data_IF_068257348644
#
_entry.id   IF_068257348644
#
_cell.length_a   1.000
_cell.length_b   1.000
_cell.length_c   1.000
_cell.angle_alpha   90.00
_cell.angle_beta   90.00
_cell.angle_gamma   90.00
#
_symmetry.space_group_name_H-M   'P 1'
#
loop_
_entity.id
_entity.type
_entity.pdbx_description
1 polymer ?
#
# COMPACT_ATOMS: atom_id res chain seq x y z
N UNK A 1 -15.46 10.08 -23.86
CA UNK A 1 -15.86 9.77 -22.80
C UNK A 1 -15.94 11.42 -22.09
N UNK A 2 -16.79 12.24 -21.46
CA UNK A 2 -16.54 13.52 -20.55
C UNK A 2 -15.34 12.49 -19.90
N UNK A 3 -14.56 13.50 -19.82
CA UNK A 3 -13.18 12.88 -18.46
C UNK A 3 -13.82 14.08 -16.91
N UNK A 4 -14.89 13.31 -16.28
CA UNK A 4 -15.01 13.53 -15.12
C UNK A 4 -14.03 14.14 -14.49
N UNK A 5 -13.58 15.67 -13.58
CA UNK A 5 -12.84 15.90 -13.08
C UNK A 5 -12.66 15.15 -11.92
N UNK A 6 -11.06 14.62 -11.89
CA UNK A 6 -10.44 13.84 -10.69
C UNK A 6 -10.76 14.75 -9.80
N UNK A 7 -11.08 14.49 -8.39
CA UNK A 7 -10.79 15.03 -6.56
C UNK A 7 -9.19 15.57 -6.70
N UNK A 8 -9.17 16.49 -6.68
CA UNK A 8 -7.89 17.30 -6.43
C UNK A 8 -7.64 17.83 -4.97
N UNK A 9 -8.64 17.42 -3.99
CA UNK A 9 -7.86 17.99 -2.82
C UNK A 9 -8.22 17.24 -1.64
N UNK A 10 -7.51 16.32 -1.01
CA UNK A 10 -7.28 15.12 -0.28
C UNK A 10 -8.54 15.62 0.51
N UNK A 11 -8.66 14.05 1.06
CA UNK A 11 -10.00 14.04 1.82
C UNK A 11 -9.47 14.63 3.12
N UNK A 12 -8.26 14.31 4.19
CA UNK A 12 -8.04 14.90 4.95
C UNK A 12 -7.72 16.75 4.88
N UNK A 13 -8.86 17.38 5.82
CA UNK A 13 -8.79 19.07 5.12
C UNK A 13 -7.84 19.45 5.62
N UNK A 14 -6.78 19.17 6.32
CA UNK A 14 -5.49 19.70 7.62
C UNK A 14 -4.13 19.18 6.40
N UNK A 15 -4.56 18.33 5.48
CA UNK A 15 -3.58 17.67 4.79
C UNK A 15 -2.23 18.63 4.62
N UNK A 16 -0.96 18.56 4.12
CA UNK A 16 0.01 19.23 4.33
C UNK A 16 0.75 19.76 2.74
N UNK A 17 0.86 20.86 2.16
CA UNK A 17 1.10 21.29 1.19
C UNK A 17 1.79 20.55 0.09
N UNK A 18 2.58 19.68 0.75
CA UNK A 18 3.29 18.53 -0.09
C UNK A 18 2.07 17.24 -0.44
N UNK A 19 1.98 17.04 0.35
CA UNK A 19 0.17 15.97 0.42
C UNK A 19 -0.27 16.36 -0.62
N UNK A 20 -1.02 17.73 -0.72
CA UNK A 20 -1.85 18.85 -2.11
C UNK A 20 -1.40 18.73 -3.05
N UNK A 21 0.20 18.67 -3.34
CA UNK A 21 0.66 18.89 -4.47
C UNK A 21 1.13 17.46 -5.01
N UNK A 22 1.40 16.40 -4.46
CA UNK A 22 1.23 14.77 -4.45
C UNK A 22 0.00 14.58 -5.37
N UNK A 23 -1.02 14.83 -4.86
CA UNK A 23 -2.44 14.53 -5.19
C UNK A 23 -2.80 15.19 -6.66
N UNK A 24 -2.72 16.24 -6.51
CA UNK A 24 -2.72 17.21 -7.91
C UNK A 24 -1.57 16.34 -8.78
N UNK A 25 -0.32 16.56 -8.12
CA UNK A 25 0.22 15.79 -9.60
C UNK A 25 -0.08 14.05 -10.21
N UNK A 26 -0.37 13.22 -9.19
CA UNK A 26 -1.30 12.11 -9.65
C UNK A 26 -2.55 12.43 -10.68
N UNK A 27 -3.30 13.62 -10.08
CA UNK A 27 -4.34 13.80 -11.08
C UNK A 27 -4.24 14.24 -12.15
N UNK A 28 -2.86 14.90 -12.58
CA UNK A 28 -2.02 15.70 -13.85
C UNK A 28 -1.85 14.54 -14.77
N UNK A 29 -1.41 13.29 -13.70
CA UNK A 29 -0.26 12.19 -14.58
C UNK A 29 -1.81 11.52 -15.12
N UNK A 30 -2.54 11.01 -14.74
CA UNK A 30 -4.02 10.22 -14.87
C UNK A 30 -4.74 10.31 -16.36
N UNK A 31 -4.67 9.06 -16.59
CA UNK A 31 -5.04 9.39 -18.63
C UNK A 31 -3.98 10.11 -19.45
N UNK A 32 -3.28 10.97 -19.12
CA UNK A 32 -1.73 11.51 -19.82
C UNK A 32 -0.36 10.57 -19.82
N UNK A 33 -0.18 10.38 -18.32
CA UNK A 33 1.02 9.26 -18.33
C UNK A 33 0.35 8.61 -17.26
N UNK A 34 1.64 7.29 -17.28
CA UNK A 34 1.38 6.63 -16.08
C UNK A 34 3.03 6.17 -15.51
N UNK A 35 2.85 6.48 -14.19
CA UNK A 35 4.17 6.31 -13.27
C UNK A 35 4.36 5.13 -13.21
N UNK A 36 5.67 4.34 -13.35
CA UNK A 36 6.23 3.49 -13.54
C UNK A 36 6.60 3.05 -11.73
N UNK A 37 6.34 1.85 -10.97
CA UNK A 37 6.81 1.90 -9.86
C UNK A 37 7.07 0.42 -9.31
N UNK A 38 7.91 0.03 -8.38
CA UNK A 38 8.27 -0.89 -7.71
C UNK A 38 8.16 -1.09 -6.55
N UNK A 39 7.57 -2.13 -6.10
CA UNK A 39 8.08 -2.61 -4.21
C UNK A 39 9.31 -3.14 -4.06
N UNK A 40 9.99 -2.41 -3.07
CA UNK A 40 10.91 -3.71 -2.87
C UNK A 40 10.65 -3.65 -1.06
N UNK A 41 11.37 -4.93 -0.65
CA UNK A 41 11.14 -5.46 0.60
C UNK A 41 12.34 -5.89 1.62
N UNK A 42 13.77 -5.20 0.92
CA UNK A 42 14.88 -5.05 1.67
C UNK A 42 15.37 -3.71 1.63
N UNK A 43 16.55 -3.29 2.73
CA UNK A 43 17.38 -2.30 2.85
C UNK A 43 17.79 -1.88 1.68
N UNK A 44 18.51 -3.24 1.09
CA UNK A 44 19.23 -3.02 -0.01
C UNK A 44 18.79 -2.47 -1.20
N UNK A 45 17.27 -2.46 -1.84
CA UNK A 45 16.39 -2.53 -2.25
C UNK A 45 16.85 -2.78 -3.74
N UNK A 46 17.11 -4.10 -3.71
CA UNK A 46 17.87 -4.82 -4.94
C UNK A 46 16.90 -4.43 -6.05
N UNK A 47 15.54 -4.78 -6.24
CA UNK A 47 14.97 -4.70 -7.23
C UNK A 47 14.82 -2.88 -7.62
N UNK A 48 14.62 -2.43 -7.11
CA UNK A 48 14.88 -0.61 -7.39
C UNK A 48 16.65 -0.61 -8.15
N UNK A 49 17.01 -1.10 -7.75
CA UNK A 49 18.66 -1.48 -8.23
C UNK A 49 18.94 -1.97 -9.54
N UNK A 50 18.70 -2.63 -9.42
CA UNK A 50 18.68 -3.91 -10.91
C UNK A 50 17.72 -3.03 -11.72
N UNK A 51 16.14 -2.16 -11.82
CA UNK A 51 16.07 -1.46 -12.75
C UNK A 51 16.83 -0.42 -13.12
N UNK A 52 17.18 -0.05 -12.75
CA UNK A 52 18.32 1.41 -12.66
C UNK A 52 19.51 0.63 -13.60
N UNK A 53 20.07 -0.51 -13.27
CA UNK A 53 20.93 -1.36 -14.16
C UNK A 53 21.00 -1.68 -15.44
N UNK A 54 19.59 -1.95 -15.19
CA UNK A 54 19.09 -2.84 -16.81
C UNK A 54 18.32 -1.81 -18.08
N UNK A 55 17.87 -0.47 -17.37
CA UNK A 55 16.95 0.12 -17.53
C UNK A 55 17.74 1.95 -17.66
N UNK A 56 18.96 1.91 -16.78
CA UNK A 56 19.21 3.10 -17.08
C UNK A 56 18.47 4.21 -16.32
N UNK A 57 16.89 3.87 -16.02
CA UNK A 57 16.04 4.77 -15.31
C UNK A 57 15.66 4.06 -13.58
N UNK A 58 15.30 5.55 -12.72
CA UNK A 58 14.58 4.69 -11.63
C UNK A 58 12.87 4.39 -11.53
N UNK A 59 12.74 3.65 -11.10
CA UNK A 59 11.23 4.10 -10.94
C UNK A 59 10.56 4.88 -10.25
N UNK A 60 9.83 5.69 -10.49
CA UNK A 60 9.10 6.91 -9.39
C UNK A 60 8.71 7.00 -8.55
N UNK A 61 7.68 5.54 -8.44
CA UNK A 61 7.09 5.26 -7.22
C UNK A 61 7.74 4.26 -6.56
N UNK A 62 7.74 4.30 -5.23
CA UNK A 62 8.79 3.05 -4.67
C UNK A 62 8.25 2.70 -3.22
N UNK A 63 7.68 1.47 -3.41
CA UNK A 63 6.82 0.76 -2.23
C UNK A 63 8.41 0.41 -1.39
N UNK A 64 7.39 0.65 0.05
CA UNK A 64 7.98 0.09 1.24
C UNK A 64 7.41 -0.85 1.85
N UNK A 65 7.61 -1.56 2.78
CA UNK A 65 7.36 -2.50 3.47
C UNK A 65 6.98 -2.33 5.10
N UNK A 66 6.25 -2.11 6.04
CA UNK A 66 6.47 -2.47 7.51
C UNK A 66 6.29 -3.15 8.18
N UNK A 67 6.15 -4.67 7.61
CA UNK A 67 6.48 -5.88 8.16
C UNK A 67 7.39 -6.05 9.30
N UNK A 68 8.39 -5.50 9.86
CA UNK A 68 8.84 -5.85 10.96
C UNK A 68 8.81 -4.99 12.21
N UNK A 69 8.01 -3.79 11.51
CA UNK A 69 7.36 -2.76 12.83
C UNK A 69 6.18 -3.19 13.62
N UNK A 70 5.73 -4.40 13.13
CA UNK A 70 4.67 -5.06 13.86
C UNK A 70 5.10 -5.30 15.41
N UNK A 71 4.52 -4.95 16.24
CA UNK A 71 4.67 -4.92 17.78
C UNK A 71 4.51 -6.55 18.09
N UNK A 72 4.05 -7.94 17.59
CA UNK A 72 3.92 -8.87 18.34
C UNK A 72 4.82 -9.87 17.35
N UNK A 73 6.10 -9.78 16.67
CA UNK A 73 6.82 -11.12 16.11
C UNK A 73 6.91 -11.98 16.94
N UNK A 74 6.69 -13.61 16.92
CA UNK A 74 6.94 -14.57 17.80
C UNK A 74 8.65 -14.66 17.21
N UNK A 75 9.36 -14.11 17.48
CA UNK A 75 10.50 -14.30 17.54
C UNK A 75 11.30 -15.40 17.65
N UNK A 76 10.85 -16.28 18.84
CA UNK A 76 10.88 -17.54 19.49
C UNK A 76 10.77 -18.64 18.47
N UNK A 77 9.15 -18.97 18.05
CA UNK A 77 8.48 -20.13 17.65
C UNK A 77 8.18 -19.99 16.17
N UNK A 78 8.47 -19.01 15.38
CA UNK A 78 8.20 -18.92 13.97
C UNK A 78 9.23 -19.43 13.20
N UNK A 79 8.94 -19.65 12.09
CA UNK A 79 9.61 -20.10 10.88
C UNK A 79 11.04 -19.72 10.44
N UNK A 80 12.07 -19.73 10.41
CA UNK A 80 13.13 -18.97 9.73
C UNK A 80 13.26 -18.43 8.80
N UNK A 81 12.41 -18.66 7.53
CA UNK A 81 11.85 -18.41 6.34
C UNK A 81 11.05 -16.60 7.06
N UNK A 82 10.11 -16.79 8.19
CA UNK A 82 9.19 -15.89 8.61
C UNK A 82 10.58 -14.78 8.95
N UNK A 83 11.35 -15.44 10.21
CA UNK A 83 12.29 -14.68 10.33
C UNK A 83 13.13 -13.65 9.68
N UNK A 84 13.56 -14.62 8.35
CA UNK A 84 14.41 -14.19 7.44
C UNK A 84 13.93 -12.61 6.50
N UNK A 85 12.88 -12.84 6.15
CA UNK A 85 11.35 -11.97 5.41
C UNK A 85 11.80 -10.55 6.75
N UNK A 86 11.53 -11.12 8.09
CA UNK A 86 11.61 -9.75 9.24
C UNK A 86 12.54 -9.39 9.30
N UNK A 87 13.63 -9.63 9.35
CA UNK A 87 14.94 -9.40 9.31
C UNK A 87 15.50 -8.38 7.84
N UNK A 88 15.08 -8.84 6.81
CA UNK A 88 15.19 -8.41 5.88
C UNK A 88 14.49 -7.22 5.35
N UNK A 89 13.39 -6.83 6.14
CA UNK A 89 12.58 -5.69 6.06
C UNK A 89 12.83 -4.91 7.56
N UNK A 90 13.96 -5.15 8.10
CA UNK A 90 14.21 -3.81 9.10
C UNK A 90 14.99 -2.72 8.63
N UNK A 91 14.74 -1.95 9.34
CA UNK A 91 15.16 -0.63 8.70
C UNK A 91 14.88 0.27 7.33
N UNK A 92 13.48 -0.81 7.24
CA UNK A 92 13.24 -0.09 5.82
C UNK A 92 12.47 1.61 5.56
N UNK A 93 11.62 1.77 6.96
CA UNK A 93 11.42 3.01 7.22
C UNK A 93 12.73 4.16 6.92
N UNK A 94 13.76 3.48 7.61
CA UNK A 94 15.24 4.87 7.72
C UNK A 94 15.64 4.58 6.76
N UNK A 95 15.29 3.74 5.35
CA UNK A 95 16.24 3.53 4.21
C UNK A 95 15.09 4.50 2.81
N UNK A 96 13.72 4.16 3.21
CA UNK A 96 12.50 5.44 2.67
C UNK A 96 12.78 6.77 2.64
N UNK A 97 13.18 7.10 3.77
CA UNK A 97 12.93 8.52 4.21
C UNK A 97 14.24 8.73 3.58
N UNK A 98 15.63 8.34 3.91
CA UNK A 98 16.73 8.48 3.10
C UNK A 98 16.71 8.84 1.50
N UNK A 99 15.83 7.79 1.44
CA UNK A 99 15.38 7.82 -0.43
C UNK A 99 15.37 8.71 -0.84
N UNK A 100 13.73 9.27 -0.05
CA UNK A 100 13.17 10.27 -0.22
C UNK A 100 13.61 12.01 0.29
N UNK A 101 14.59 11.70 0.46
CA UNK A 101 15.46 13.11 1.28
C UNK A 101 16.49 13.06 -0.09
N UNK A 102 16.91 11.91 -0.75
CA UNK A 102 17.76 13.04 -1.78
C UNK A 102 17.32 12.66 -3.33
N UNK A 103 16.40 11.74 -3.18
CA UNK A 103 15.92 11.78 -4.99
C UNK A 103 14.58 12.07 -4.79
N UNK A 104 13.87 12.44 -6.10
CA UNK A 104 12.76 12.77 -6.46
C UNK A 104 11.81 11.61 -6.61
N UNK A 105 11.18 10.86 -5.30
CA UNK A 105 10.37 9.71 -5.57
C UNK A 105 9.55 9.69 -5.25
N UNK A 106 8.34 9.42 -5.06
CA UNK A 106 6.89 8.86 -4.59
C UNK A 106 7.42 7.83 -4.09
N UNK A 107 6.30 8.08 -2.56
CA UNK A 107 6.83 6.65 -1.67
C UNK A 107 5.37 6.46 -1.62
N UNK A 108 5.17 4.98 -1.73
CA UNK A 108 3.99 3.98 -0.92
C UNK A 108 4.58 3.34 0.00
N UNK A 109 3.66 3.27 1.34
CA UNK A 109 3.82 2.27 2.06
C UNK A 109 2.57 1.39 2.58
N UNK A 110 3.15 0.15 2.55
CA UNK A 110 2.17 -0.94 3.02
C UNK A 110 2.30 -1.74 4.35
N UNK A 111 1.37 -2.20 4.69
CA UNK A 111 1.77 -2.98 6.18
C UNK A 111 0.87 -4.33 6.14
N UNK A 112 1.97 -5.52 6.02
CA UNK A 112 1.72 -6.57 6.44
C UNK A 112 2.01 -6.71 7.95
N UNK A 113 0.90 -6.52 8.66
CA UNK A 113 0.69 -6.69 9.47
C UNK A 113 0.60 -7.74 10.82
N UNK A 114 1.60 -8.49 11.56
CA UNK A 114 1.15 -9.29 12.44
C UNK A 114 -0.03 -8.89 13.37
N UNK A 115 -0.82 -10.05 13.57
CA UNK A 115 -1.36 -9.81 14.59
C UNK A 115 -1.40 -8.82 15.81
N UNK A 116 -2.21 -7.58 16.13
CA UNK A 116 -1.98 -6.99 17.39
C UNK A 116 -1.47 -7.78 18.64
N UNK A 117 -2.56 -8.47 18.71
CA UNK A 117 -2.37 -9.84 20.42
C UNK A 117 -1.66 -10.83 19.98
N UNK A 118 -0.19 -10.94 18.48
CA UNK A 118 0.12 -11.97 18.27
C UNK A 118 0.11 -13.10 17.71
N UNK A 119 0.52 -14.27 17.36
CA UNK A 119 0.27 -15.74 16.58
C UNK A 119 1.53 -16.37 15.91
N UNK A 120 1.57 -17.38 15.50
CA UNK A 120 2.50 -18.33 15.05
C UNK A 120 3.08 -17.96 13.87
N UNK A 121 4.03 -17.92 13.49
CA UNK A 121 4.87 -17.69 12.21
C UNK A 121 4.64 -16.36 11.70
N UNK A 122 4.24 -16.44 10.28
CA UNK A 122 3.76 -15.06 9.53
C UNK A 122 1.92 -14.67 10.13
N UNK A 123 1.77 -14.17 11.27
CA UNK A 123 0.17 -14.06 11.56
C UNK A 123 -0.19 -12.44 11.25
N UNK A 124 0.27 -12.25 10.61
CA UNK A 124 -0.80 -11.45 9.56
C UNK A 124 -1.32 -12.29 8.33
N UNK A 125 -1.35 -13.36 8.37
CA UNK A 125 -2.42 -14.62 7.50
C UNK A 125 -3.07 -15.23 8.94
N UNK A 126 -4.70 -15.14 8.45
CA UNK A 126 -5.97 -15.82 9.37
C UNK A 126 -5.50 -17.05 10.30
N UNK A 127 -4.61 -17.89 9.39
CA UNK A 127 -4.42 -19.56 9.66
C UNK A 127 -3.36 -19.31 11.36
N UNK A 128 -2.65 -18.22 10.88
CA UNK A 128 -1.71 -18.34 11.74
C UNK A 128 -1.91 -17.36 13.29
N UNK A 129 -3.37 -17.16 13.81
CA UNK A 129 -3.69 -16.00 14.56
C UNK A 129 -4.96 -16.44 14.80
N UNK A 130 -5.65 -16.40 16.26
CA UNK A 130 -6.87 -16.48 17.04
C UNK A 130 -7.12 -15.43 16.68
N UNK A 131 -6.78 -14.21 16.42
CA UNK A 131 -6.87 -12.92 16.56
C UNK A 131 -8.47 -12.71 16.01
N UNK A 132 -9.13 -11.74 16.31
CA UNK A 132 -11.03 -11.44 16.16
C UNK A 132 -10.86 -9.96 15.88
N UNK A 133 -10.56 -9.28 14.59
CA UNK A 133 -10.84 -8.20 14.21
C UNK A 133 -12.17 -7.71 14.54
N UNK A 134 -13.19 -8.30 14.86
CA UNK A 134 -14.55 -7.64 15.06
C UNK A 134 -14.37 -7.15 16.75
N UNK A 135 -13.61 -7.71 17.45
CA UNK A 135 -13.23 -7.52 18.66
C UNK A 135 -12.74 -5.81 19.06
N UNK A 136 -12.12 -5.37 17.51
CA UNK A 136 -11.89 -4.00 17.73
C UNK A 136 -12.71 -3.02 17.54
N UNK A 137 -13.99 -3.18 17.33
CA UNK A 137 -15.09 -2.11 16.95
C UNK A 137 -16.17 -2.56 18.32
N UNK A 138 -15.12 -3.16 19.58
CA UNK A 138 -16.07 -3.10 20.68
C UNK A 138 -15.00 -2.28 21.78
N UNK A 139 -15.85 -1.06 22.20
CA UNK A 139 -15.00 -0.53 22.93
C UNK A 139 -14.26 -1.36 24.78
N UNK A 140 -13.43 -0.94 24.81
CA UNK A 140 -12.93 -0.95 26.13
C UNK A 140 -12.14 -3.00 25.61
N UNK A 141 -12.11 -3.28 24.43
CA UNK A 141 -12.13 -4.50 24.32
C UNK A 141 -10.37 -4.82 24.48
N UNK A 142 -9.43 -6.00 24.59
CA UNK A 142 -8.27 -6.04 24.68
C UNK A 142 -7.77 -5.79 23.37
N UNK A 143 -8.36 -6.49 22.15
CA UNK A 143 -8.24 -6.41 20.85
C UNK A 143 -7.99 -5.08 20.59
N UNK A 144 -9.08 -4.06 20.68
CA UNK A 144 -9.05 -2.55 20.68
C UNK A 144 -7.95 -2.02 20.96
N UNK A 145 -7.26 -2.43 22.52
CA UNK A 145 -6.25 -1.85 23.37
C UNK A 145 -5.06 -2.16 22.52
N UNK A 146 -5.26 -3.46 22.06
CA UNK A 146 -3.88 -3.99 21.11
C UNK A 146 -3.74 -3.35 19.74
N UNK A 147 -4.70 -3.03 19.18
CA UNK A 147 -5.01 -2.33 17.93
C UNK A 147 -4.67 -0.90 17.87
N UNK A 148 -4.69 -0.21 19.11
CA UNK A 148 -4.40 1.20 18.91
C UNK A 148 -3.07 1.67 19.68
N UNK A 149 -2.67 0.67 20.24
CA UNK A 149 -1.11 0.16 21.13
C UNK A 149 0.19 0.55 19.73
N UNK A 150 -0.07 -1.01 18.44
CA UNK A 150 0.13 -0.65 17.82
C UNK A 150 0.26 0.27 16.53
N UNK A 151 -1.15 0.95 16.32
CA UNK A 151 -1.13 2.42 15.69
C UNK A 151 -0.50 3.45 15.84
N UNK A 152 -0.09 3.20 17.46
CA UNK A 152 0.53 4.55 18.00
C UNK A 152 2.30 4.28 17.51
N UNK A 153 2.78 2.83 17.36
CA UNK A 153 3.74 2.66 17.10
C UNK A 153 4.48 2.81 15.81
N UNK A 154 3.10 2.79 14.87
CA UNK A 154 3.40 2.68 13.11
C UNK A 154 3.40 4.27 13.24
N UNK A 155 2.25 4.78 13.78
CA UNK A 155 2.39 6.74 13.99
C UNK A 155 3.88 7.50 13.89
N UNK A 156 4.36 6.55 15.19
CA UNK A 156 5.95 7.22 15.61
C UNK A 156 6.97 7.27 14.10
N UNK A 157 6.90 6.20 13.12
CA UNK A 157 7.40 5.86 12.19
C UNK A 157 7.27 6.56 11.36
N UNK A 158 5.71 6.72 11.18
CA UNK A 158 5.49 7.81 9.67
C UNK A 158 5.43 8.92 10.15
N UNK A 159 5.43 9.61 11.54
CA UNK A 159 6.03 10.93 11.69
C UNK A 159 7.21 11.64 11.64
N UNK A 160 8.36 10.87 11.28
CA UNK A 160 9.57 11.03 10.75
C UNK A 160 9.22 11.56 9.62
N UNK A 161 8.52 10.68 8.58
CA UNK A 161 8.09 11.98 6.98
C UNK A 161 7.66 12.74 7.04
N UNK A 162 6.55 12.81 7.90
CA UNK A 162 5.78 14.22 8.14
C UNK A 162 6.66 15.69 8.43
N UNK A 163 7.56 15.19 9.45
CA UNK A 163 8.53 16.07 9.96
C UNK A 163 9.72 16.65 9.15
N UNK A 164 10.12 15.78 7.74
CA UNK A 164 11.08 15.39 6.78
C UNK A 164 10.04 16.46 6.01
N UNK A 165 8.72 16.76 5.68
CA UNK A 165 7.95 17.25 4.51
C UNK A 165 7.58 16.46 3.77
N UNK A 166 7.51 14.91 3.86
CA UNK A 166 7.84 13.94 2.65
C UNK A 166 6.14 13.48 2.64
N UNK A 167 5.55 13.52 1.90
CA UNK A 167 4.00 12.50 2.21
C UNK A 167 4.51 11.49 1.47
N UNK A 168 2.87 10.64 1.78
CA UNK A 168 3.37 9.01 1.40
C UNK A 168 1.62 8.92 1.43
N UNK A 169 2.16 8.05 0.05
CA UNK A 169 0.39 7.06 -0.25
C UNK A 169 0.75 5.42 0.41
N UNK A 170 -0.37 6.33 1.49
CA UNK A 170 -0.37 5.33 3.00
C UNK A 170 -1.83 3.99 2.58
N UNK A 171 -1.04 2.75 2.27
CA UNK A 171 -1.65 1.82 1.56
C UNK A 171 -2.01 0.45 2.94
N UNK A 172 -3.32 0.57 3.95
CA UNK A 172 -3.38 0.07 4.85
C UNK A 172 -4.54 -0.85 4.50
N UNK A 173 -4.57 -2.23 5.30
CA UNK A 173 -5.43 -3.15 5.02
C UNK A 173 -5.62 -3.36 3.64
N UNK A 174 -4.93 -3.69 2.42
CA UNK A 174 -4.43 -4.18 1.04
C UNK A 174 -5.56 -5.93 1.13
N UNK A 175 -5.34 -5.85 -0.05
CA UNK A 175 -6.16 -7.47 -0.51
C UNK A 175 -7.57 -8.05 0.48
N UNK A 176 -8.40 -6.50 1.02
CA UNK A 176 -9.25 -7.31 1.85
C UNK A 176 -10.88 -8.30 1.70
N UNK A 177 -10.58 -8.51 -0.38
CA UNK A 177 -11.55 -9.15 -0.88
C UNK A 177 -11.13 -10.39 -0.12
N UNK A 178 -9.88 -10.52 -0.21
CA UNK A 178 -9.33 -12.28 0.49
C UNK A 178 -9.91 -12.03 1.64
N UNK A 179 -9.89 -13.83 2.21
CA UNK A 179 -10.00 -13.48 3.71
C UNK A 179 -8.84 -14.65 4.21
N UNK A 180 -7.31 -14.32 3.55
CA UNK A 180 -6.06 -15.02 3.88
C UNK A 180 -4.93 -14.08 5.36
N UNK A 181 -5.74 -12.74 5.08
CA UNK A 181 -4.74 -11.52 6.29
C UNK A 181 -6.22 -11.55 7.26
N UNK A 182 -5.55 -11.27 8.45
CA UNK A 182 -6.80 -11.45 9.80
C UNK A 182 -7.68 -9.91 9.77
N UNK A 183 -6.92 -9.14 8.75
CA UNK A 183 -8.05 -7.48 8.21
C UNK A 183 -9.12 -8.02 7.49
N UNK A 184 -8.84 -8.58 7.04
CA UNK A 184 -9.77 -9.32 5.67
C UNK A 184 -10.99 -10.00 6.46
N UNK A 185 -10.54 -11.24 7.60
CA UNK A 185 -11.18 -12.28 7.37
C UNK A 185 -12.58 -12.12 7.84
N UNK A 186 -12.93 -11.65 8.55
CA UNK A 186 -14.45 -11.13 8.83
C UNK A 186 -15.12 -10.13 8.03
N UNK A 187 -14.83 -10.33 6.37
CA UNK A 187 -15.50 -9.59 5.46
C UNK A 187 -15.07 -8.08 5.40
N UNK A 188 -15.35 -7.90 4.54
CA UNK A 188 -15.64 -6.52 3.87
C UNK A 188 -15.70 -5.05 4.51
N UNK A 189 -17.40 -4.73 5.44
CA UNK A 189 -17.59 -4.08 6.47
C UNK A 189 -16.82 -4.03 7.53
N UNK A 190 -16.39 -5.14 8.18
CA UNK A 190 -15.40 -4.46 9.34
C UNK A 190 -14.14 -4.40 8.87
N UNK A 191 -13.56 -4.44 7.61
CA UNK A 191 -12.34 -3.90 7.22
C UNK A 191 -12.67 -2.38 6.82
N UNK A 192 -13.65 -2.19 6.12
CA UNK A 192 -14.16 -0.82 5.99
C UNK A 192 -14.51 0.07 7.63
N UNK A 193 -14.50 -0.52 8.80
CA UNK A 193 -14.70 0.30 9.79
C UNK A 193 -13.55 0.46 10.81
N UNK A 194 -12.69 -0.68 10.64
CA UNK A 194 -10.94 -0.42 10.53
C UNK A 194 -10.12 -0.13 9.91
N UNK A 195 -10.41 0.72 9.06
CA UNK A 195 -9.86 1.27 7.52
C UNK A 195 -10.30 2.66 8.47
N UNK A 196 -11.26 3.25 8.71
CA UNK A 196 -12.23 4.53 9.33
C UNK A 196 -11.48 5.16 10.30
N UNK A 197 -11.16 3.43 11.41
CA UNK A 197 -11.02 3.64 12.76
C UNK A 197 -9.10 4.33 12.30
N UNK A 198 -8.73 3.53 11.72
CA UNK A 198 -7.19 4.00 11.88
C UNK A 198 -7.29 5.44 11.16
N UNK A 199 -7.56 6.08 9.83
CA UNK A 199 -7.87 7.10 9.63
C UNK A 199 -7.97 8.12 10.78
N UNK A 200 -9.11 8.07 11.46
CA UNK A 200 -9.78 8.71 12.71
C UNK A 200 -8.56 9.09 14.07
N UNK A 201 -7.91 7.73 13.85
CA UNK A 201 -6.70 8.23 15.44
C UNK A 201 -5.49 8.67 14.36
N UNK A 202 -5.05 8.17 13.39
CA UNK A 202 -3.59 9.00 12.47
C UNK A 202 -4.25 10.39 12.63
N UNK A 203 -5.47 10.86 11.97
CA UNK A 203 -5.17 11.99 11.20
C UNK A 203 -5.72 13.49 12.64
N UNK A 204 -6.84 12.79 13.24
CA UNK A 204 -7.29 13.95 14.40
C UNK A 204 -6.52 13.20 15.79
N UNK A 205 -6.35 12.48 15.89
CA UNK A 205 -5.60 12.36 16.65
C UNK A 205 -3.61 12.30 17.33
N UNK A 206 -3.20 11.10 15.88
CA UNK A 206 -1.87 12.04 15.53
C UNK A 206 -1.69 12.69 15.12
N UNK A 207 -2.00 13.84 14.09
CA UNK A 207 -2.23 14.47 13.18
C UNK A 207 -0.87 14.54 12.11
N UNK A 208 -1.27 13.16 11.83
CA UNK A 208 -0.34 12.71 10.63
C UNK A 208 -0.89 13.04 9.20
N UNK A 209 -0.45 14.38 8.83
CA UNK A 209 -0.81 15.09 7.78
C UNK A 209 -0.23 15.13 6.39
N UNK A 210 -0.14 14.34 6.28
CA UNK A 210 1.22 14.54 5.60
C UNK A 210 0.77 12.79 4.40
N UNK A 211 -0.06 11.94 4.89
CA UNK A 211 -0.85 10.83 4.33
C UNK A 211 -1.63 11.09 3.21
N UNK A 212 -1.51 10.65 1.88
CA UNK A 212 -2.55 10.51 1.07
C UNK A 212 -2.97 8.91 1.76
N UNK A 213 -4.43 8.90 1.47
CA UNK A 213 -5.04 7.54 1.92
C UNK A 213 -5.38 6.55 0.80
N UNK A 214 -4.69 5.28 0.53
CA UNK A 214 -4.68 4.59 -0.57
C UNK A 214 -5.60 3.25 -0.02
N UNK A 215 -6.51 2.98 -0.56
CA UNK A 215 -7.54 1.58 -0.44
C UNK A 215 -7.59 1.16 -1.85
N UNK A 216 -6.65 -0.12 -1.30
CA UNK A 216 -6.65 -1.39 -2.34
C UNK A 216 -7.69 -2.42 -2.66
N UNK A 217 -8.40 -2.41 -2.88
CA UNK A 217 -9.43 -3.62 -2.88
C UNK A 217 -10.41 -3.62 -4.15
N UNK A 218 -10.94 -4.61 -4.63
CA UNK A 218 -11.77 -4.55 -5.36
C UNK A 218 -13.54 -4.15 -5.29
N UNK A 219 -14.11 -4.14 -3.78
CA UNK A 219 -15.23 -4.98 -3.08
C UNK A 219 -15.68 -3.67 -2.85
N UNK A 220 -17.30 -3.16 -3.01
CA UNK A 220 -18.01 -2.25 -2.55
C UNK A 220 -18.29 -2.10 -1.08
N UNK A 221 -18.23 -3.72 -0.54
CA UNK A 221 -18.49 -3.61 0.68
C UNK A 221 -17.22 -3.20 2.04
N UNK A 222 -16.33 -3.22 1.26
CA UNK A 222 -14.83 -3.08 1.88
C UNK A 222 -14.44 -1.68 1.48
N UNK A 223 -15.45 -1.01 1.01
CA UNK A 223 -14.97 0.69 0.91
C UNK A 223 -15.38 1.20 1.96
N UNK A 224 -14.59 2.54 2.23
CA UNK A 224 -14.63 2.59 3.63
C UNK A 224 -15.43 4.30 3.73
N UNK A 225 -15.53 4.67 2.47
CA UNK A 225 -16.24 6.22 1.92
C UNK A 225 -15.83 6.99 0.90
N UNK A 226 -16.06 7.66 0.98
CA UNK A 226 -15.27 9.27 -0.09
C UNK A 226 -14.24 10.04 0.27
N UNK A 227 -14.98 10.07 1.90
CA UNK A 227 -14.46 11.28 2.83
C UNK A 227 -12.98 10.32 3.17
N UNK A 228 -12.73 8.78 3.17
CA UNK A 228 -11.52 8.59 3.53
C UNK A 228 -10.37 7.89 2.71
N UNK A 229 -11.00 8.26 1.54
CA UNK A 229 -10.08 7.68 0.12
C UNK A 229 -9.80 8.59 -0.72
N UNK A 230 -8.11 9.06 -0.73
CA UNK A 230 -7.60 9.70 -1.94
C UNK A 230 -7.64 9.41 -3.11
N UNK A 231 -6.77 7.92 -2.74
CA UNK A 231 -6.47 7.17 -4.32
C UNK A 231 -7.24 5.56 -3.75
N UNK A 232 -8.21 5.31 -5.32
CA UNK A 232 -8.16 3.54 -5.58
C UNK A 232 -7.28 2.89 -5.79
N UNK A 233 -7.13 1.43 -5.38
CA UNK A 233 -5.99 0.80 -6.49
C UNK A 233 -6.58 -0.56 -6.33
N UNK A 234 -5.74 -1.50 -7.36
CA UNK A 234 -5.97 -3.13 -6.94
C UNK A 234 -4.99 -3.81 -7.28
N UNK A 235 -4.90 -4.75 -6.10
CA UNK A 235 -3.48 -5.87 -6.54
C UNK A 235 -4.11 -6.77 -7.42
N UNK A 236 -3.41 -7.00 -8.46
CA UNK A 236 -4.02 -7.82 -9.71
C UNK A 236 -3.01 -8.74 -10.35
N UNK A 237 -3.09 -9.71 -9.70
CA UNK A 237 -2.21 -11.23 -9.80
C UNK A 237 -2.85 -11.97 -11.51
N UNK A 238 -2.43 -11.86 -12.38
CA UNK A 238 -2.86 -12.34 -13.50
C UNK A 238 -2.39 -14.49 -13.19
N UNK A 239 -3.35 -15.03 -14.26
CA UNK A 239 -2.41 -16.27 -13.83
C UNK A 239 -1.70 -17.03 -14.93
N UNK A 240 -1.43 -15.74 -15.80
CA UNK A 240 -0.30 -15.92 -17.10
C UNK A 240 -0.07 -14.44 -17.43
N UNK A 241 0.92 -14.28 -18.12
CA UNK A 241 1.47 -12.63 -18.80
C UNK A 241 0.61 -12.43 -19.94
N UNK A 242 0.07 -11.32 -20.10
CA UNK A 242 -1.07 -11.22 -20.89
C UNK A 242 -0.59 -9.75 -21.25
N UNK A 243 -1.18 -9.32 -22.37
CA UNK A 243 -1.42 -7.35 -22.79
C UNK A 243 -2.44 -7.34 -22.30
N UNK A 244 -2.34 -6.25 -21.02
CA UNK A 244 -3.66 -5.94 -21.01
C UNK A 244 -4.17 -4.28 -21.13
N UNK A 245 -4.75 -3.51 -20.81
CA UNK A 245 -4.43 -2.23 -20.86
C UNK A 245 -5.62 -2.20 -19.05
N UNK A 246 -6.01 -3.25 -18.23
CA UNK A 246 -6.96 -2.98 -17.62
C UNK A 246 -8.24 -2.36 -17.38
N UNK A 247 -8.60 -2.41 -18.31
CA UNK A 247 -9.62 -1.33 -18.37
C UNK A 247 -11.14 -1.54 -17.75
N UNK A 248 -11.44 -3.18 -17.88
CA UNK A 248 -12.33 -4.12 -16.83
C UNK A 248 -12.27 -3.63 -15.83
N UNK A 249 -10.66 -3.92 -14.96
CA UNK A 249 -10.64 -3.39 -13.39
C UNK A 249 -10.80 -1.95 -13.06
N UNK A 250 -10.64 -1.17 -14.18
CA UNK A 250 -10.73 0.12 -13.62
C UNK A 250 -12.13 0.20 -13.42
N UNK A 251 -13.01 0.13 -14.56
CA UNK A 251 -14.70 0.16 -14.46
C UNK A 251 -14.78 -0.01 -13.44
N UNK A 252 -14.91 -1.40 -12.82
CA UNK A 252 -15.06 -1.99 -11.46
C UNK A 252 -14.49 -1.35 -10.31
N UNK A 253 -13.76 -1.12 -9.93
CA UNK A 253 -12.91 -0.41 -8.96
C UNK A 253 -13.82 0.73 -9.22
N UNK A 254 -13.63 1.68 -9.83
CA UNK A 254 -14.72 2.79 -10.16
C UNK A 254 -15.80 2.85 -9.00
N UNK A 255 -16.74 2.01 -9.76
CA UNK A 255 -17.66 1.46 -9.34
C UNK A 255 -17.92 1.36 -8.36
N UNK A 256 -17.26 1.27 -7.40
CA UNK A 256 -16.98 1.44 -5.91
C UNK A 256 -17.20 3.05 -5.29
N UNK A 257 -17.11 3.79 -5.72
CA UNK A 257 -16.98 5.22 -5.20
C UNK A 257 -18.08 6.59 -6.30
N UNK A 258 -18.34 7.55 -5.29
CA UNK A 258 -19.62 7.99 -5.87
C UNK A 258 -18.55 9.32 -6.39
N UNK A 259 -17.68 9.34 -6.44
CA UNK A 259 -16.70 10.86 -6.66
C UNK A 259 -15.99 10.27 -7.58
N UNK A 260 -14.76 11.35 -8.03
CA UNK A 260 -14.26 10.74 -8.84
C UNK A 260 -12.67 10.95 -8.47
N UNK A 261 -11.53 9.28 -7.91
CA UNK A 261 -10.49 9.37 -7.26
C UNK A 261 -9.90 9.03 -8.45
N UNK A 262 -8.53 9.16 -8.12
CA UNK A 262 -7.56 8.85 -8.22
C UNK A 262 -7.16 7.42 -8.69
N UNK A 263 -7.17 6.65 -9.63
CA UNK A 263 -6.91 5.16 -9.88
C UNK A 263 -5.22 4.69 -9.86
N UNK A 264 -5.17 3.67 -9.60
CA UNK A 264 -3.89 2.83 -9.04
C UNK A 264 -3.83 1.22 -9.42
N UNK A 265 -3.11 0.82 -10.32
CA UNK A 265 -2.48 -0.80 -10.05
C UNK A 265 -1.57 -0.88 -8.68
N UNK A 266 -2.17 -0.72 -7.97
CA UNK A 266 -1.47 -1.06 -6.11
C UNK A 266 -0.42 -2.01 -6.29
N UNK A 267 -0.84 -3.18 -7.03
CA UNK A 267 -0.21 -4.53 -7.42
C UNK A 267 0.15 -4.88 -8.26
N UNK A 268 0.74 -5.57 -8.93
CA UNK A 268 0.83 -6.35 -10.31
C UNK A 268 1.62 -7.54 -10.29
N UNK A 269 1.60 -8.99 -10.57
CA UNK A 269 1.96 -9.98 -10.80
C UNK A 269 3.45 -9.75 -12.06
N UNK A 270 2.84 -9.33 -12.83
CA UNK A 270 3.85 -9.27 -14.14
C UNK A 270 4.05 -7.25 -14.77
N UNK A 271 4.81 -7.05 -15.01
CA UNK A 271 4.86 -5.85 -16.11
C UNK A 271 4.41 -5.74 -16.98
N UNK A 272 3.17 -4.22 -16.80
CA UNK A 272 2.22 -4.11 -17.45
C UNK A 272 2.70 -3.78 -19.29
N UNK A 273 1.90 -3.79 -20.42
CA UNK A 273 2.31 -3.35 -21.05
C UNK A 273 2.20 -1.88 -21.16
N UNK A 274 3.46 -1.74 -21.08
CA UNK A 274 3.49 0.12 -20.61
C UNK A 274 2.80 0.73 -21.92
N UNK A 275 2.98 0.20 -23.52
CA UNK A 275 2.50 0.64 -24.49
C UNK A 275 1.31 1.09 -24.87
N UNK A 276 0.44 -0.08 -24.51
CA UNK A 276 -0.88 -0.33 -24.31
C UNK A 276 -1.51 0.49 -23.14
N UNK A 277 -1.33 0.47 -21.86
CA UNK A 277 -1.73 1.16 -21.22
C UNK A 277 -1.58 2.56 -21.78
N UNK A 278 -0.41 2.78 -22.26
CA UNK A 278 -0.53 4.67 -23.47
C UNK A 278 -1.42 5.05 -24.37
N UNK A 279 -1.47 3.95 -25.07
CA UNK A 279 -2.92 4.08 -26.11
C UNK A 279 -3.72 3.94 -26.02
N UNK A 280 -4.16 3.26 -24.66
CA UNK A 280 -6.02 3.12 -24.16
C UNK A 280 -6.12 4.48 -23.62
N UNK A 281 -5.59 4.62 -22.89
CA UNK A 281 -6.04 6.45 -22.27
C UNK A 281 -6.72 5.82 -20.90
N UNK A 282 -6.75 4.48 -20.03
CA UNK A 282 -7.49 4.17 -18.93
C UNK A 282 -6.62 5.05 -18.31
N UNK A 283 -7.13 5.93 -17.49
CA UNK A 283 -6.83 6.79 -16.72
C UNK A 283 -5.88 6.41 -15.19
N UNK A 284 -4.93 4.99 -15.17
CA UNK A 284 -4.31 4.56 -14.22
C UNK A 284 -2.68 6.08 -14.20
N UNK A 285 -2.81 6.46 -12.84
CA UNK A 285 -1.95 7.43 -12.16
C UNK A 285 -0.88 6.43 -12.14
N UNK A 286 -0.29 6.08 -11.53
CA UNK A 286 0.85 4.71 -11.29
C UNK A 286 0.28 2.99 -11.32
N UNK A 287 1.48 1.99 -11.84
CA UNK A 287 1.27 0.93 -11.66
C UNK A 287 2.56 0.61 -10.51
N UNK A 288 2.79 -0.65 -9.73
CA UNK A 288 3.48 -1.69 -8.68
C UNK A 288 3.73 -2.63 -9.19
N UNK A 289 4.93 -2.74 -9.37
CA UNK A 289 5.51 -4.31 -9.68
C UNK A 289 5.72 -4.93 -8.32
N UNK A 290 4.97 -6.14 -7.75
CA UNK A 290 5.38 -6.93 -6.77
C UNK A 290 6.71 -7.50 -6.79
N UNK A 291 6.91 -7.65 -5.68
CA UNK A 291 8.51 -7.99 -5.59
C UNK A 291 8.78 -9.53 -5.99
N UNK A 292 7.10 -10.49 -5.50
CA UNK A 292 7.11 -11.96 -5.03
C UNK A 292 7.31 -12.41 -6.97
N UNK A 293 7.03 -11.39 -7.62
CA UNK A 293 6.93 -11.85 -9.02
C UNK A 293 8.13 -11.16 -10.15
N UNK A 294 9.07 -10.17 -9.35
CA UNK A 294 10.19 -9.47 -10.25
C UNK A 294 11.22 -10.56 -9.90
N UNK A 295 11.46 -11.42 -8.88
CA UNK A 295 11.85 -12.37 -8.76
C UNK A 295 12.02 -13.52 -9.22
N UNK A 296 11.06 -14.04 -9.93
CA UNK A 296 10.48 -14.68 -10.61
C UNK A 296 10.74 -14.71 -11.76
N UNK A 297 10.43 -13.64 -12.74
CA UNK A 297 10.56 -12.77 -13.81
C UNK A 297 12.39 -12.43 -14.18
N UNK A 298 13.02 -11.96 -13.37
CA UNK A 298 14.17 -12.01 -13.61
C UNK A 298 15.02 -13.54 -14.75
N UNK A 299 15.96 -12.91 -15.38
CA UNK A 299 16.85 -14.00 -15.72
C UNK A 299 17.32 -15.18 -14.56
N UNK A 300 17.48 -15.66 -13.91
CA UNK A 300 18.52 -16.20 -13.32
C UNK A 300 19.79 -16.57 -14.47
N UNK A 301 20.51 -15.65 -14.12
CA UNK A 301 21.92 -16.01 -14.55
C UNK A 301 22.05 -17.10 -13.71
N UNK A 302 22.48 -18.10 -13.90
CA UNK A 302 22.99 -19.67 -13.59
C UNK A 302 24.31 -18.87 -12.83
N UNK A 303 24.78 -18.89 -11.53
CA UNK A 303 25.95 -18.38 -11.49
C UNK A 303 26.61 -20.03 -11.65
N UNK A 304 27.46 -19.97 -12.15
CA UNK A 304 28.30 -21.30 -12.35
C UNK A 304 30.03 -21.03 -11.99
#
# INVERSE_FOLDING_TARGET
>A
METALLDTIPVNSNATPEARELLQYLVRCSGTSILTGQHTQTNPMEEYQYIHEVTGHYPKVVGFEMLSYSGNINWEDASEACLTEVRENQHTMETALALATQKDVILTICFHWFSPMGGRDKAFYTEHTDFDPTKILQEGSAEEAAFYRDLKSIGEELRKFAEAGIPILWRPFHEVEGTWFWWGSKGGEVAAKLYRKMYHYFVDELALNNLLWVWSAPTKEAYPGDEYVDVIGWDIYLPEKKATDYASYYEELRANTTTHKVAALTEVGYDPDVALLARSHVPWAYYMTSVSYTHLTLPTTERV
#
